data_IF_257296572289
#
_entry.id   IF_257296572289
#
_cell.length_a   1.000
_cell.length_b   1.000
_cell.length_c   1.000
_cell.angle_alpha   90.00
_cell.angle_beta   90.00
_cell.angle_gamma   90.00
#
_symmetry.space_group_name_H-M   'P 1'
#
loop_
_entity.id
_entity.type
_entity.pdbx_description
1 polymer ?
#
# COMPACT_ATOMS: atom_id res chain seq x y z
N UNK A 1 9.28 -18.31 12.85
CA UNK A 1 9.36 -16.76 13.84
C UNK A 1 8.65 -16.19 13.19
N UNK A 2 7.23 -16.07 13.94
CA UNK A 2 5.92 -14.65 13.24
C UNK A 2 6.66 -13.69 14.05
N UNK A 3 7.90 -12.71 13.36
CA UNK A 3 7.51 -11.87 13.96
C UNK A 3 6.67 -10.53 13.74
N UNK A 4 6.25 -9.99 14.78
CA UNK A 4 5.00 -8.86 15.00
C UNK A 4 5.19 -7.84 13.71
N UNK A 5 4.85 -7.47 12.56
CA UNK A 5 5.15 -6.39 11.68
C UNK A 5 4.84 -5.15 12.86
N UNK A 6 6.34 -4.44 12.96
CA UNK A 6 6.24 -2.88 13.86
C UNK A 6 5.26 -2.07 13.09
N UNK A 7 4.89 -1.06 13.89
CA UNK A 7 4.04 0.15 13.30
C UNK A 7 4.79 0.84 12.41
N UNK A 8 5.82 0.95 12.46
CA UNK A 8 7.01 1.64 11.85
C UNK A 8 7.39 0.73 10.38
N UNK A 9 7.33 -0.51 9.92
CA UNK A 9 6.87 -1.11 9.01
C UNK A 9 6.24 -1.25 8.31
N UNK A 10 4.70 -0.59 8.71
CA UNK A 10 3.64 -0.81 8.10
C UNK A 10 3.69 0.73 7.36
N UNK A 11 4.29 2.18 7.69
CA UNK A 11 4.07 3.20 7.62
C UNK A 11 5.25 3.23 6.78
N UNK A 12 6.27 2.48 6.52
CA UNK A 12 7.61 2.34 5.66
C UNK A 12 6.94 1.74 4.09
N UNK A 13 5.90 0.89 4.29
CA UNK A 13 5.44 -0.21 2.93
C UNK A 13 4.32 0.99 2.60
N UNK A 14 3.97 1.56 3.44
CA UNK A 14 2.94 2.60 2.98
C UNK A 14 3.24 3.54 2.24
N UNK A 15 4.63 4.41 2.80
CA UNK A 15 5.49 5.14 1.90
C UNK A 15 5.85 4.65 0.62
N UNK A 16 6.61 3.22 0.65
CA UNK A 16 7.30 2.94 -0.66
C UNK A 16 5.63 2.41 -1.44
N UNK A 17 4.56 2.21 -1.06
CA UNK A 17 3.53 1.64 -2.05
C UNK A 17 3.18 3.22 -2.48
N UNK A 18 2.77 4.24 -1.58
CA UNK A 18 2.64 5.81 -2.68
C UNK A 18 3.54 5.83 -3.76
N UNK A 19 4.66 5.83 -3.70
CA UNK A 19 5.26 6.05 -4.93
C UNK A 19 5.85 5.73 -5.59
N UNK A 20 5.73 3.98 -5.20
CA UNK A 20 5.41 3.25 -6.82
C UNK A 20 4.41 3.65 -7.30
N UNK A 21 2.83 3.90 -6.84
CA UNK A 21 1.86 4.13 -7.60
C UNK A 21 2.36 5.42 -7.91
N UNK A 22 2.49 6.47 -7.47
CA UNK A 22 3.33 7.85 -8.79
C UNK A 22 4.11 7.60 -9.46
N UNK A 23 5.22 6.30 -9.65
CA UNK A 23 5.85 6.05 -10.61
C UNK A 23 5.12 5.66 -11.43
N UNK A 24 3.48 4.26 -11.41
CA UNK A 24 3.25 3.71 -12.13
C UNK A 24 2.27 5.08 -12.77
N UNK A 25 1.92 6.01 -12.19
CA UNK A 25 0.67 6.93 -12.49
C UNK A 25 1.61 8.03 -13.84
N UNK A 26 2.64 8.07 -13.18
CA UNK A 26 3.73 8.76 -13.86
C UNK A 26 3.81 8.39 -15.60
N UNK A 27 4.72 6.78 -15.19
CA UNK A 27 4.87 6.20 -16.79
C UNK A 27 4.16 5.49 -16.78
N UNK A 28 2.46 5.41 -16.62
CA UNK A 28 1.33 5.20 -17.58
C UNK A 28 0.98 6.54 -18.18
N UNK A 29 1.94 6.21 -19.68
CA UNK A 29 1.09 7.11 -20.92
C UNK A 29 -0.33 7.10 -21.23
N UNK A 30 -0.67 5.67 -20.49
CA UNK A 30 -2.01 5.13 -21.16
C UNK A 30 -2.44 4.58 -20.16
N UNK A 31 -3.94 4.60 -19.71
CA UNK A 31 -4.80 4.75 -18.38
C UNK A 31 -5.29 3.34 -19.08
N UNK A 32 -3.77 2.47 -18.86
CA UNK A 32 -4.81 0.65 -18.67
C UNK A 32 -5.78 0.61 -17.45
N UNK A 33 -6.80 0.24 -17.63
CA UNK A 33 -7.78 -0.29 -16.73
C UNK A 33 -7.06 -1.47 -15.60
N UNK A 34 -6.30 -2.28 -16.56
CA UNK A 34 -5.82 -3.27 -15.81
C UNK A 34 -4.87 -3.23 -14.95
N UNK A 35 -4.05 -1.62 -15.04
CA UNK A 35 -2.87 -1.44 -14.25
C UNK A 35 -3.67 -0.68 -12.74
N UNK A 36 -4.79 -0.18 -13.24
CA UNK A 36 -5.66 0.77 -12.39
C UNK A 36 -6.56 -0.13 -11.42
N UNK A 37 -7.18 -1.24 -12.01
CA UNK A 37 -7.40 -2.73 -10.70
C UNK A 37 -6.31 -3.09 -10.36
N UNK A 38 -4.63 -3.62 -10.49
CA UNK A 38 -4.22 -3.89 -9.61
C UNK A 38 -3.43 -3.11 -8.82
N UNK A 39 -3.27 -1.57 -9.16
CA UNK A 39 -3.11 -0.44 -7.87
C UNK A 39 -4.16 -0.82 -6.93
N UNK A 40 -5.64 -0.60 -6.98
CA UNK A 40 -6.81 -0.93 -5.90
C UNK A 40 -6.12 -1.71 -5.14
N UNK A 41 -6.45 -3.38 -6.12
CA UNK A 41 -6.56 -4.48 -4.78
C UNK A 41 -5.18 -4.33 -3.91
N UNK A 42 -4.16 -3.91 -4.46
CA UNK A 42 -2.84 -3.92 -3.58
C UNK A 42 -2.89 -2.98 -2.73
N UNK A 43 -3.86 -1.48 -3.11
CA UNK A 43 -3.87 -0.57 -2.28
C UNK A 43 -4.53 -0.99 -0.90
N UNK A 44 -5.26 -1.95 -0.91
CA UNK A 44 -6.54 -2.56 0.16
C UNK A 44 -5.61 -3.77 0.72
N UNK A 45 -4.78 -4.37 0.37
CA UNK A 45 -4.01 -5.48 0.94
C UNK A 45 -2.86 -4.74 1.83
N UNK A 46 -2.31 -3.33 1.41
CA UNK A 46 -1.76 -3.02 2.30
C UNK A 46 -2.56 -2.16 3.42
N UNK A 47 -3.73 -1.40 3.09
CA UNK A 47 -4.34 -0.87 3.85
C UNK A 47 -5.04 -1.96 5.46
N UNK A 48 -4.92 -3.08 5.01
CA UNK A 48 -5.27 -4.00 6.03
C UNK A 48 -4.60 -4.18 7.79
N UNK A 49 -3.34 -4.04 7.31
CA UNK A 49 -2.55 -4.25 8.45
C UNK A 49 -2.53 -2.40 8.78
N UNK A 50 -2.72 -1.66 8.81
CA UNK A 50 -2.63 0.32 8.71
C UNK A 50 -4.32 0.19 9.73
N UNK A 51 -4.95 -0.35 9.18
CA UNK A 51 -6.49 -0.35 10.13
C UNK A 51 -6.11 -1.27 11.10
N UNK A 52 -5.23 -2.45 11.07
CA UNK A 52 -5.05 -3.36 12.28
C UNK A 52 -4.65 -2.35 13.31
N UNK A 53 -3.36 -1.89 12.96
CA UNK A 53 -2.54 -0.73 13.75
C UNK A 53 -3.12 0.55 14.39
N UNK A 54 -4.35 1.12 13.46
CA UNK A 54 -5.32 2.30 14.20
C UNK A 54 -5.96 1.80 15.10
N UNK A 55 -6.55 0.30 14.48
CA UNK A 55 -7.31 0.22 16.10
C UNK A 55 -6.54 -0.51 17.23
N UNK A 56 -5.50 -0.97 17.70
CA UNK A 56 -4.55 -1.27 18.35
C UNK A 56 -4.14 -0.08 19.37
N UNK A 57 -4.24 1.14 18.63
CA UNK A 57 -3.84 2.31 19.60
C UNK A 57 -5.21 3.14 19.89
N UNK A 58 -6.42 2.76 19.89
CA UNK A 58 -7.30 3.78 20.49
C UNK A 58 -8.15 2.27 21.46
#
# INVERSE_FOLDING_TARGET
MKRPLSKSQIVCIILLWVALCYIVLVYAERIDGPTILMLIISAALVFIPVYKSLKKNK
#
